data_IF_712285427124
#
_entry.id   IF_712285427124
#
_cell.length_a   1.000
_cell.length_b   1.000
_cell.length_c   1.000
_cell.angle_alpha   90.00
_cell.angle_beta   90.00
_cell.angle_gamma   90.00
#
_symmetry.space_group_name_H-M   'P 1'
#
loop_
_entity.id
_entity.type
_entity.pdbx_description
1 polymer ?
#
# COMPACT_ATOMS: atom_id res chain seq x y z
N UNK A 1 51.54 -32.54 19.23
CA UNK A 1 50.86 -30.85 18.87
C UNK A 1 50.58 -30.90 17.40
N UNK A 2 51.11 -31.83 16.31
CA UNK A 2 50.61 -31.83 14.83
C UNK A 2 49.21 -32.68 14.52
N UNK A 3 48.61 -33.83 15.24
CA UNK A 3 47.26 -34.06 15.47
C UNK A 3 46.35 -33.02 15.75
N UNK A 4 46.36 -32.69 16.84
CA UNK A 4 45.56 -31.06 16.82
C UNK A 4 45.21 -29.94 15.71
N UNK A 5 46.60 -29.69 15.30
CA UNK A 5 46.49 -28.41 14.16
C UNK A 5 45.99 -28.91 12.56
N UNK A 6 46.07 -30.26 12.32
CA UNK A 6 45.03 -30.94 11.35
C UNK A 6 43.81 -30.89 10.95
N UNK A 7 43.18 -31.74 12.69
CA UNK A 7 41.91 -31.55 13.18
C UNK A 7 41.42 -29.84 12.93
N UNK A 8 42.03 -29.10 13.67
CA UNK A 8 41.39 -27.60 13.57
C UNK A 8 41.18 -26.85 11.73
N UNK A 9 42.45 -27.46 10.98
CA UNK A 9 42.18 -27.09 9.88
C UNK A 9 40.94 -27.62 9.41
N UNK A 10 40.98 -29.39 8.97
CA UNK A 10 39.92 -29.70 8.38
C UNK A 10 38.58 -29.39 8.83
N UNK A 11 38.39 -28.99 10.53
CA UNK A 11 37.30 -28.24 10.76
C UNK A 11 36.57 -26.64 10.10
N UNK A 12 37.65 -26.59 9.39
CA UNK A 12 37.64 -24.82 8.91
C UNK A 12 36.37 -24.97 8.18
N UNK A 13 36.14 -25.59 7.10
CA UNK A 13 35.43 -25.28 5.89
C UNK A 13 33.69 -25.74 6.71
N UNK A 14 33.70 -27.00 7.59
CA UNK A 14 32.55 -27.21 8.03
C UNK A 14 32.13 -25.75 8.67
N UNK A 15 33.16 -25.05 9.91
CA UNK A 15 32.58 -24.04 10.32
C UNK A 15 32.11 -22.91 9.26
N UNK A 16 32.70 -22.51 8.40
CA UNK A 16 32.58 -21.34 7.38
C UNK A 16 31.07 -22.03 6.58
N UNK A 17 30.65 -23.16 6.39
CA UNK A 17 29.31 -23.38 5.98
C UNK A 17 28.22 -23.23 7.10
N UNK A 18 28.73 -24.00 8.41
CA UNK A 18 27.54 -23.40 9.34
C UNK A 18 27.35 -22.21 10.32
N UNK A 19 28.74 -21.18 9.56
CA UNK A 19 28.37 -19.67 9.85
C UNK A 19 27.36 -19.39 8.45
N UNK A 20 28.19 -19.31 7.49
CA UNK A 20 27.09 -18.81 6.44
C UNK A 20 25.56 -19.33 6.48
N UNK A 21 25.01 -20.41 6.33
CA UNK A 21 23.69 -21.41 6.31
C UNK A 21 23.22 -20.43 7.97
N UNK A 22 23.95 -20.41 8.99
CA UNK A 22 23.34 -19.45 9.90
C UNK A 22 22.83 -17.82 9.56
N UNK A 23 23.38 -17.44 9.15
CA UNK A 23 23.33 -15.97 8.07
C UNK A 23 22.24 -15.97 7.75
N UNK A 24 22.30 -17.26 6.17
CA UNK A 24 20.50 -17.38 5.65
C UNK A 24 19.77 -17.57 6.34
N UNK A 25 19.52 -18.69 7.57
CA UNK A 25 18.65 -19.04 8.17
C UNK A 25 18.16 -17.96 8.88
N UNK A 26 18.75 -17.06 9.24
CA UNK A 26 19.00 -15.72 10.53
C UNK A 26 17.80 -14.31 9.45
N UNK A 27 18.40 -14.49 8.34
CA UNK A 27 17.92 -13.65 7.28
C UNK A 27 16.31 -14.17 6.56
N UNK A 28 16.58 -15.27 6.56
CA UNK A 28 15.00 -15.83 5.84
C UNK A 28 14.39 -16.45 7.34
N UNK A 29 14.66 -16.17 8.36
CA UNK A 29 13.43 -16.15 9.62
C UNK A 29 12.70 -14.90 9.92
N UNK A 30 14.29 -13.76 9.99
CA UNK A 30 13.50 -12.27 10.33
C UNK A 30 12.93 -11.82 9.06
N UNK A 31 12.60 -12.47 7.92
CA UNK A 31 12.20 -12.02 6.66
C UNK A 31 10.56 -12.22 6.89
N UNK A 32 10.40 -13.70 6.81
CA UNK A 32 9.34 -14.26 6.76
C UNK A 32 8.36 -14.21 8.23
N UNK A 33 9.21 -13.77 9.06
CA UNK A 33 8.11 -13.45 10.89
C UNK A 33 8.01 -11.74 10.01
N UNK A 34 8.80 -10.57 9.33
CA UNK A 34 8.11 -9.28 8.90
C UNK A 34 7.46 -9.65 8.20
N UNK A 35 7.19 -10.50 7.42
CA UNK A 35 6.27 -10.58 6.17
C UNK A 35 4.89 -11.31 6.69
N UNK A 36 5.03 -12.02 7.58
CA UNK A 36 4.07 -12.32 8.98
C UNK A 36 3.12 -11.48 9.31
N UNK A 37 4.03 -10.58 10.08
CA UNK A 37 4.07 -9.60 11.16
C UNK A 37 2.69 -8.48 10.01
N UNK A 38 3.29 -8.15 9.24
CA UNK A 38 2.41 -6.94 7.94
C UNK A 38 1.29 -7.66 7.59
N UNK A 39 0.98 -9.24 6.88
CA UNK A 39 -0.25 -9.54 6.79
C UNK A 39 -1.04 -9.87 8.35
N UNK A 40 -0.49 -9.92 9.48
CA UNK A 40 -1.62 -9.37 10.92
C UNK A 40 -2.07 -7.84 10.49
N UNK A 41 -1.07 -7.00 10.46
CA UNK A 41 -1.07 -5.96 10.56
C UNK A 41 -2.55 -5.37 9.62
N UNK A 42 -2.59 -6.09 8.14
CA UNK A 42 -3.27 -6.03 7.47
C UNK A 42 -5.04 -6.50 7.66
N UNK A 43 -4.58 -7.67 8.46
CA UNK A 43 -5.90 -8.07 8.98
C UNK A 43 -6.75 -7.47 10.72
N UNK A 44 -5.95 -6.93 10.66
CA UNK A 44 -6.39 -5.85 12.04
C UNK A 44 -6.89 -4.76 11.28
N UNK A 45 -6.42 -3.98 10.59
CA UNK A 45 -7.24 -2.89 9.86
C UNK A 45 -8.70 -3.12 8.57
N UNK A 46 -8.51 -4.52 8.45
CA UNK A 46 -9.79 -5.27 7.56
C UNK A 46 -10.68 -5.44 8.86
N UNK A 47 -10.85 -5.49 10.03
CA UNK A 47 -11.46 -5.60 11.25
C UNK A 47 -12.28 -4.08 11.25
N UNK A 48 -11.26 -2.99 10.60
CA UNK A 48 -12.03 -2.16 11.10
C UNK A 48 -13.33 -1.20 10.24
N UNK A 49 -14.48 -1.61 10.73
CA UNK A 49 -15.85 -1.17 10.18
C UNK A 49 -16.68 -0.31 10.13
N UNK A 50 -16.28 0.30 9.13
CA UNK A 50 -17.10 1.72 9.47
C UNK A 50 -18.99 0.99 8.78
N UNK A 51 -19.80 0.58 9.49
CA UNK A 51 -21.00 0.79 9.16
C UNK A 51 -21.52 2.06 7.77
N UNK A 52 -22.55 2.27 7.13
CA UNK A 52 -22.64 3.04 6.55
C UNK A 52 -21.92 4.34 6.10
N UNK A 53 -20.46 3.97 6.00
CA UNK A 53 -19.34 4.93 5.32
C UNK A 53 -19.95 5.78 3.78
N UNK A 54 -20.18 6.87 3.80
CA UNK A 54 -21.19 7.55 2.44
C UNK A 54 -19.77 7.48 1.64
N UNK A 55 -20.30 7.33 0.80
CA UNK A 55 -19.39 7.14 -0.71
C UNK A 55 -20.69 7.82 -1.78
N UNK A 56 -20.00 9.22 -1.86
CA UNK A 56 -20.81 10.12 -2.87
C UNK A 56 -19.66 11.43 -3.02
N UNK A 57 -19.14 11.86 -4.51
CA UNK A 57 -18.69 12.48 -5.38
C UNK A 57 -17.39 12.97 -5.64
N UNK A 58 -17.43 12.77 -6.97
CA UNK A 58 -16.08 12.85 -8.04
C UNK A 58 -15.72 14.58 -8.21
N UNK A 59 -16.45 15.19 -7.38
CA UNK A 59 -15.92 16.50 -7.38
C UNK A 59 -14.52 17.33 -6.47
N UNK A 60 -14.43 16.25 -5.55
CA UNK A 60 -13.45 16.77 -4.34
C UNK A 60 -13.16 15.43 -3.87
N UNK A 61 -11.50 14.86 -4.36
CA UNK A 61 -11.26 13.74 -3.78
C UNK A 61 -10.08 13.83 -2.85
N UNK A 62 -9.85 13.24 -1.55
CA UNK A 62 -8.66 12.99 -0.78
C UNK A 62 -7.99 11.73 -1.39
N UNK A 63 -6.39 11.66 -1.84
CA UNK A 63 -6.18 10.41 -2.08
C UNK A 63 -5.21 10.46 -0.57
N UNK A 64 -5.07 9.00 0.32
CA UNK A 64 -4.14 8.93 0.70
C UNK A 64 -3.19 7.60 0.71
N UNK A 65 -2.05 7.09 0.59
CA UNK A 65 -1.52 6.58 0.09
C UNK A 65 -0.31 5.79 1.58
N UNK A 66 -0.65 4.46 2.22
CA UNK A 66 -0.04 4.21 3.71
C UNK A 66 0.67 2.76 3.28
N UNK A 67 1.59 2.68 3.53
CA UNK A 67 3.07 1.67 3.64
C UNK A 67 2.61 1.27 5.01
N UNK A 68 2.33 -0.03 5.38
CA UNK A 68 2.09 -0.82 6.63
C UNK A 68 3.24 -1.73 6.67
N UNK A 69 4.36 -1.26 7.44
CA UNK A 69 5.41 -2.56 7.54
C UNK A 69 5.38 -3.18 9.04
N UNK A 70 4.73 -2.48 10.04
CA UNK A 70 4.60 -3.15 11.46
C UNK A 70 3.25 -2.72 11.99
N UNK A 71 2.38 -3.44 13.02
CA UNK A 71 1.30 -2.75 13.68
C UNK A 71 1.27 -1.68 14.58
N UNK A 72 2.67 -1.19 14.36
CA UNK A 72 2.32 0.57 14.98
C UNK A 72 2.19 0.90 13.70
N UNK A 73 2.38 0.49 12.66
CA UNK A 73 1.96 1.29 11.09
C UNK A 73 0.04 1.77 11.39
N UNK A 74 -0.22 0.36 11.22
CA UNK A 74 -1.25 -0.23 11.71
C UNK A 74 -2.28 0.73 12.39
N UNK A 75 -1.83 0.60 13.95
CA UNK A 75 -2.27 1.54 15.22
C UNK A 75 -2.28 2.99 14.66
N UNK A 76 -1.44 3.33 13.95
CA UNK A 76 -1.08 4.99 13.58
C UNK A 76 -2.07 5.21 12.66
N UNK A 77 -2.64 4.56 11.61
CA UNK A 77 -3.46 4.78 11.05
C UNK A 77 -5.24 4.85 11.72
N UNK A 78 -5.43 3.51 12.53
CA UNK A 78 -6.39 3.36 13.25
C UNK A 78 -7.07 4.48 14.28
N UNK A 79 -5.64 5.36 15.27
CA UNK A 79 -5.74 6.28 15.67
C UNK A 79 -6.11 7.57 14.85
N UNK A 80 -5.60 8.07 13.84
CA UNK A 80 -6.08 9.33 12.73
C UNK A 80 -6.90 9.28 12.62
N UNK A 81 -7.83 7.87 12.14
CA UNK A 81 -9.18 7.76 11.73
C UNK A 81 -10.12 8.09 12.90
N UNK A 82 -9.45 7.55 13.88
CA UNK A 82 -10.54 7.99 15.51
C UNK A 82 -10.14 9.30 15.80
N UNK A 83 -9.02 10.16 16.00
CA UNK A 83 -8.67 10.78 16.37
C UNK A 83 -9.90 12.59 15.29
N UNK A 84 -9.99 12.02 13.76
CA UNK A 84 -10.80 12.57 12.28
C UNK A 84 -11.86 12.26 12.88
N UNK A 85 -12.18 11.09 13.71
CA UNK A 85 -13.78 10.91 13.47
C UNK A 85 -14.21 10.44 12.31
N UNK A 86 -13.28 9.86 11.22
CA UNK A 86 -13.59 9.28 9.31
C UNK A 86 -13.82 8.29 9.75
N UNK A 87 -15.44 7.57 9.44
CA UNK A 87 -15.67 6.62 8.53
C UNK A 87 -15.48 5.81 7.53
N UNK A 88 -14.65 4.63 7.45
CA UNK A 88 -14.10 4.30 6.12
C UNK A 88 -15.00 2.70 5.87
N UNK A 89 -15.85 2.60 4.74
CA UNK A 89 -15.77 1.20 4.46
C UNK A 89 -14.26 0.34 3.98
N UNK A 90 -13.92 -0.55 4.31
CA UNK A 90 -12.59 -1.40 4.11
C UNK A 90 -13.00 -2.39 3.25
N UNK A 91 -12.19 -2.45 2.42
CA UNK A 91 -12.46 -3.80 1.36
C UNK A 91 -10.92 -4.45 0.36
N UNK A 92 -10.82 -5.81 0.85
CA UNK A 92 -9.74 -5.90 0.60
C UNK A 92 -9.24 -6.74 -0.67
N UNK A 93 -8.21 -6.22 -1.15
CA UNK A 93 -7.94 -7.03 -2.35
C UNK A 93 -6.52 -7.71 -2.05
N UNK A 94 -6.89 -9.10 -1.87
CA UNK A 94 -5.85 -9.76 -1.28
C UNK A 94 -4.99 -9.51 -0.07
N UNK A 95 -3.72 -10.41 -0.05
CA UNK A 95 -3.25 -10.58 1.58
C UNK A 95 -2.08 -8.94 1.61
N UNK A 96 -1.84 -8.27 0.75
CA UNK A 96 -0.96 -7.35 0.90
C UNK A 96 -1.50 -5.84 0.67
N UNK A 97 -3.06 -5.70 0.01
CA UNK A 97 -3.65 -4.48 0.06
C UNK A 97 -5.11 -4.08 0.34
N UNK A 98 -5.66 -3.16 1.12
CA UNK A 98 -6.53 -2.60 1.39
C UNK A 98 -6.99 -1.63 0.79
N UNK A 99 -8.15 -1.35 0.69
CA UNK A 99 -8.53 0.23 0.14
C UNK A 99 -9.87 0.63 1.23
N UNK A 100 -9.65 1.22 1.98
CA UNK A 100 -10.30 1.93 2.72
C UNK A 100 -11.22 3.48 2.07
N UNK A 101 -12.74 3.36 2.12
CA UNK A 101 -13.45 4.48 1.71
C UNK A 101 -14.40 5.64 2.37
N UNK A 102 -14.10 6.13 2.43
CA UNK A 102 -14.56 7.26 3.44
C UNK A 102 -15.23 8.89 2.64
N UNK A 103 -16.30 9.57 4.05
CA UNK A 103 -15.91 11.13 3.35
C UNK A 103 -16.03 12.03 4.69
N UNK A 104 -15.53 12.77 3.86
CA UNK A 104 -14.69 14.00 4.92
C UNK A 104 -15.44 15.48 4.81
N UNK A 105 -15.33 16.24 5.39
CA UNK A 105 -16.34 17.63 5.18
C UNK A 105 -15.05 18.66 4.34
N UNK A 106 -15.46 19.34 3.13
CA UNK A 106 -14.60 20.15 2.90
C UNK A 106 -13.78 21.16 3.25
N UNK A 107 -14.39 21.37 4.20
CA UNK A 107 -13.88 22.28 5.68
C UNK A 107 -12.58 21.35 6.05
N UNK A 108 -12.08 20.37 6.44
CA UNK A 108 -11.14 19.63 7.13
C UNK A 108 -10.80 19.41 6.22
N UNK A 109 -10.07 18.80 5.31
CA UNK A 109 -9.51 18.56 4.08
C UNK A 109 -8.33 19.19 4.15
N UNK A 110 -7.98 20.38 4.33
CA UNK A 110 -6.38 21.15 4.60
C UNK A 110 -6.06 20.35 5.67
N UNK A 111 -6.78 20.26 6.81
CA UNK A 111 -6.15 19.25 7.97
C UNK A 111 -5.80 18.02 7.87
N UNK A 112 -7.17 17.33 7.55
CA UNK A 112 -6.62 15.92 6.97
C UNK A 112 -5.01 15.93 5.82
N UNK A 113 -4.74 16.55 5.43
CA UNK A 113 -3.93 16.54 4.03
C UNK A 113 -2.56 16.75 5.26
N UNK A 114 -2.87 17.91 5.75
CA UNK A 114 -1.40 18.08 6.73
C UNK A 114 -0.81 17.43 7.43
N UNK A 115 -2.15 16.35 8.20
CA UNK A 115 -1.94 15.44 9.05
C UNK A 115 -1.44 14.23 8.71
N UNK A 116 -2.08 13.61 6.97
CA UNK A 116 -1.29 12.71 6.58
C UNK A 116 0.48 12.76 6.40
N UNK A 117 0.24 14.17 5.78
CA UNK A 117 1.68 14.52 5.60
C UNK A 117 3.04 14.12 6.54
N UNK A 118 2.37 14.78 7.60
CA UNK A 118 3.03 14.73 9.29
C UNK A 118 3.46 13.34 9.55
N UNK A 119 2.48 12.34 9.07
CA UNK A 119 2.55 11.12 9.60
C UNK A 119 3.28 10.19 8.63
N UNK A 120 3.89 11.61 7.57
CA UNK A 120 4.73 10.38 6.50
C UNK A 120 4.09 9.81 5.34
N UNK A 121 2.48 9.71 5.29
CA UNK A 121 2.08 9.42 4.04
C UNK A 121 1.91 10.27 2.89
N UNK A 122 2.13 9.62 1.45
CA UNK A 122 1.83 10.40 1.06
C UNK A 122 0.24 10.50 0.57
N UNK A 123 0.17 12.12 0.66
CA UNK A 123 -1.76 12.56 0.59
C UNK A 123 -2.11 13.46 -0.83
N UNK A 124 -2.83 13.67 -1.67
CA UNK A 124 -3.34 14.00 -2.57
C UNK A 124 -4.65 14.57 -2.49
N UNK A 125 -5.04 15.86 -2.87
CA UNK A 125 -6.29 16.34 -3.00
C UNK A 125 -6.26 16.49 -4.19
N UNK A 126 -7.28 16.52 -4.66
CA UNK A 126 -8.29 16.84 -6.42
C UNK A 126 -9.00 17.38 -6.35
N UNK A 127 -9.34 18.91 -6.54
CA UNK A 127 -10.20 19.41 -7.12
C UNK A 127 -10.55 19.23 -8.12
N UNK A 128 -12.07 18.41 -8.81
CA UNK A 128 -12.92 18.60 -10.01
C UNK A 128 -13.71 18.80 -10.20
N UNK A 129 -13.62 20.58 -9.37
CA UNK A 129 -15.04 21.00 -9.26
C UNK A 129 -14.93 21.36 -10.62
N UNK A 130 -14.28 22.18 -11.88
CA UNK A 130 -14.57 22.32 -13.14
C UNK A 130 -15.08 21.29 -13.66
N UNK A 131 -15.20 19.69 -13.73
CA UNK A 131 -15.24 18.63 -14.18
C UNK A 131 -16.89 18.79 -13.37
N UNK A 132 -17.39 18.40 -12.60
CA UNK A 132 -18.65 18.80 -11.65
C UNK A 132 -19.70 19.77 -12.54
N UNK A 133 -19.03 21.17 -12.86
CA UNK A 133 -19.48 22.42 -13.03
C UNK A 133 -19.92 21.94 -14.40
N UNK A 134 -19.13 20.96 -15.47
CA UNK A 134 -19.60 20.64 -16.72
C UNK A 134 -20.56 19.97 -16.69
N UNK A 135 -21.10 18.87 -15.52
CA UNK A 135 -22.26 17.59 -15.22
C UNK A 135 -23.07 19.22 -14.97
N UNK A 136 -22.76 19.60 -14.28
CA UNK A 136 -24.05 20.78 -13.93
C UNK A 136 -24.75 21.47 -15.68
N UNK A 137 -23.54 22.25 -15.88
CA UNK A 137 -24.09 22.65 -17.37
C UNK A 137 -24.59 21.90 -18.31
N UNK A 138 -24.49 20.69 -18.64
CA UNK A 138 -24.99 19.64 -19.50
C UNK A 138 -26.50 19.44 -18.83
N UNK A 139 -26.61 19.33 -17.58
CA UNK A 139 -28.35 18.72 -17.04
C UNK A 139 -29.09 19.99 -17.27
N UNK A 140 -28.80 21.16 -16.93
CA UNK A 140 -29.36 22.46 -17.05
C UNK A 140 -29.75 22.88 -18.82
N UNK A 141 -28.74 22.65 -19.52
CA UNK A 141 -29.18 22.44 -21.14
C UNK A 141 -29.97 21.66 -21.68
N UNK A 142 -29.72 20.56 -20.93
CA UNK A 142 -30.67 19.44 -21.65
C UNK A 142 -31.97 19.66 -20.50
N UNK A 143 -32.66 20.17 -19.60
CA UNK A 143 -33.83 20.42 -18.80
C UNK A 143 -34.28 21.96 -19.36
N UNK A 144 -33.44 22.74 -20.19
CA UNK A 144 -33.28 23.73 -21.29
C UNK A 144 -34.31 23.21 -22.18
N UNK A 145 -33.75 22.79 -23.35
CA UNK A 145 -34.20 21.65 -24.43
C UNK A 145 -35.45 21.19 -24.20
N UNK A 146 -35.51 20.35 -23.34
CA UNK A 146 -36.56 19.12 -22.74
C UNK A 146 -37.96 20.64 -22.46
N UNK A 147 -37.46 21.48 -21.63
CA UNK A 147 -38.96 22.79 -21.49
C UNK A 147 -39.34 23.05 -22.83
N UNK A 148 -37.99 23.62 -23.93
CA UNK A 148 -38.68 24.45 -24.88
C UNK A 148 -39.43 23.47 -25.69
N UNK A 149 -39.65 22.35 -25.35
CA UNK A 149 -40.10 21.76 -26.16
C UNK A 149 -41.73 20.84 -26.44
N UNK A 150 -41.76 21.20 -24.48
CA UNK A 150 -42.49 20.29 -23.36
C UNK A 150 -44.06 20.11 -24.12
N UNK A 151 -44.27 21.39 -24.57
CA UNK A 151 -45.97 21.70 -24.76
C UNK A 151 -46.49 21.23 -26.46
N UNK A 152 -45.15 20.87 -27.02
CA UNK A 152 -45.47 20.41 -28.79
C UNK A 152 -45.94 18.97 -28.50
N UNK A 153 -45.81 18.31 -26.95
CA UNK A 153 -45.62 16.18 -26.91
C UNK A 153 -46.75 16.03 -26.40
N UNK A 154 -47.11 14.98 -27.01
CA UNK A 154 -48.46 13.75 -26.30
C UNK A 154 -48.26 13.74 -24.97
N UNK A 155 -49.15 14.08 -24.32
CA UNK A 155 -49.59 14.04 -22.69
C UNK A 155 -48.87 12.68 -22.21
N UNK A 156 -48.44 11.88 -22.57
CA UNK A 156 -47.37 10.64 -22.44
C UNK A 156 -46.18 10.98 -22.65
N UNK A 157 -45.53 11.11 -23.42
CA UNK A 157 -44.44 12.36 -23.65
C UNK A 157 -43.79 13.01 -22.52
N UNK A 158 -45.05 14.09 -22.51
CA UNK A 158 -44.64 14.83 -21.38
C UNK A 158 -44.30 14.50 -19.81
N UNK A 159 -44.98 13.65 -19.60
CA UNK A 159 -45.01 13.05 -18.22
C UNK A 159 -43.33 12.53 -18.60
N UNK A 160 -43.24 11.77 -19.22
CA UNK A 160 -41.99 11.17 -18.89
C UNK A 160 -40.52 11.96 -19.14
N UNK A 161 -40.84 13.04 -19.97
CA UNK A 161 -39.99 13.98 -20.27
C UNK A 161 -40.29 15.31 -18.85
N UNK A 162 -40.97 14.67 -18.22
CA UNK A 162 -40.88 15.91 -16.87
C UNK A 162 -40.38 15.75 -15.86
N UNK A 163 -40.41 13.60 -15.90
CA UNK A 163 -39.81 12.98 -14.64
C UNK A 163 -38.24 13.27 -15.08
N UNK A 164 -37.87 13.39 -16.15
CA UNK A 164 -36.85 13.32 -16.56
C UNK A 164 -36.15 14.44 -15.85
N UNK A 165 -37.05 16.01 -15.76
CA UNK A 165 -36.39 17.45 -15.65
C UNK A 165 -35.95 17.62 -14.39
N UNK A 166 -36.98 16.17 -13.87
CA UNK A 166 -36.84 16.12 -12.05
C UNK A 166 -35.99 15.85 -11.79
N UNK A 167 -35.45 14.23 -12.46
CA UNK A 167 -34.55 13.67 -12.08
C UNK A 167 -32.98 14.57 -12.21
N UNK A 168 -32.95 14.99 -13.19
CA UNK A 168 -32.13 16.11 -13.66
C UNK A 168 -31.66 17.10 -12.25
N UNK A 169 -32.63 17.73 -12.15
CA UNK A 169 -32.72 18.87 -11.00
C UNK A 169 -32.35 18.11 -9.77
N UNK A 170 -32.38 17.22 -9.25
CA UNK A 170 -31.72 16.00 -8.10
C UNK A 170 -30.88 16.18 -8.26
N UNK A 171 -30.02 15.17 -9.43
CA UNK A 171 -28.69 15.53 -9.73
C UNK A 171 -27.82 16.50 -9.44
N UNK A 172 -28.31 17.69 -10.04
CA UNK A 172 -27.77 18.94 -9.88
C UNK A 172 -27.49 19.25 -8.21
N UNK A 173 -28.72 19.17 -7.46
CA UNK A 173 -28.69 19.92 -6.10
C UNK A 173 -27.35 18.54 -5.51
N UNK A 174 -27.24 17.23 -5.80
CA UNK A 174 -26.64 16.22 -5.36
C UNK A 174 -25.01 16.95 -5.74
N UNK A 175 -24.98 16.81 -7.00
CA UNK A 175 -23.66 17.49 -7.03
C UNK A 175 -23.11 18.67 -6.79
N UNK A 176 -24.00 20.01 -6.35
CA UNK A 176 -23.83 21.21 -5.72
C UNK A 176 -23.38 21.39 -4.10
N UNK A 177 -23.79 20.17 -3.84
CA UNK A 177 -23.97 19.61 -2.26
C UNK A 177 -22.33 18.90 -2.16
N UNK A 178 -22.46 17.81 -3.00
CA UNK A 178 -20.85 17.57 -2.56
C UNK A 178 -20.10 18.24 -3.00
N UNK A 179 -19.98 19.26 -4.34
CA UNK A 179 -18.77 20.24 -4.63
C UNK A 179 -18.85 21.30 -3.14
N UNK A 180 -19.63 21.73 -3.16
CA UNK A 180 -19.60 22.78 -1.60
C UNK A 180 -19.38 22.02 -0.27
N UNK A 181 -19.68 20.88 0.07
CA UNK A 181 -19.76 20.22 1.54
C UNK A 181 -18.39 19.27 1.96
N UNK A 182 -18.91 18.42 0.68
CA UNK A 182 -18.32 17.38 1.18
C UNK A 182 -16.21 16.90 0.06
N UNK A 183 -15.83 15.97 0.45
CA UNK A 183 -14.72 15.56 -0.27
C UNK A 183 -14.71 14.34 0.13
N UNK A 184 -14.88 13.10 -1.23
CA UNK A 184 -14.68 11.51 -1.13
C UNK A 184 -13.33 11.60 -0.51
N UNK A 185 -13.11 10.55 0.68
CA UNK A 185 -11.22 10.05 0.77
C UNK A 185 -11.23 8.29 0.50
N UNK A 186 -10.11 8.45 -0.17
CA UNK A 186 -9.59 7.02 -0.15
C UNK A 186 -8.34 7.21 0.33
N UNK A 187 -8.42 6.18 0.97
CA UNK A 187 -7.20 5.42 1.49
C UNK A 187 -6.59 4.16 1.28
N UNK A 188 -5.44 3.91 0.44
CA UNK A 188 -4.79 2.80 -0.17
C UNK A 188 -4.09 2.39 1.12
N UNK A 189 -3.75 1.31 1.04
CA UNK A 189 -3.14 0.54 2.40
C UNK A 189 -2.27 -0.63 1.56
N UNK A 190 -0.95 -0.33 1.44
CA UNK A 190 -0.07 -1.50 0.84
C UNK A 190 0.72 -1.94 2.13
N UNK A 191 0.87 -3.52 2.36
CA UNK A 191 1.95 -4.19 3.45
C UNK A 191 2.92 -3.40 2.74
N UNK A 192 4.18 -3.93 3.34
CA UNK A 192 5.53 -3.11 2.78
C UNK A 192 6.69 -4.00 1.99
N UNK A 193 7.53 -3.79 1.16
CA UNK A 193 7.77 -4.42 0.51
C UNK A 193 8.22 -6.30 1.25
N UNK A 194 7.83 -7.34 0.55
CA UNK A 194 7.95 -8.87 1.12
C UNK A 194 9.05 -8.95 0.05
N UNK A 195 10.30 -10.28 0.93
CA UNK A 195 11.35 -10.54 0.37
C UNK A 195 10.75 -11.76 -0.81
N UNK A 196 11.05 -11.77 -2.17
CA UNK A 196 10.74 -12.87 -2.97
C UNK A 196 11.23 -13.80 -2.90
N UNK A 197 11.09 -15.29 -3.52
CA UNK A 197 11.70 -16.47 -3.80
C UNK A 197 12.92 -16.05 -4.26
N UNK A 198 13.02 -15.14 -5.31
CA UNK A 198 14.26 -14.79 -5.95
C UNK A 198 15.23 -13.78 -5.35
N UNK A 199 14.94 -13.32 -4.52
CA UNK A 199 15.56 -12.50 -3.29
C UNK A 199 16.18 -13.49 -2.14
N UNK A 200 15.19 -14.35 -2.12
CA UNK A 200 16.25 -15.51 -1.15
C UNK A 200 17.07 -16.27 -2.64
N UNK A 201 16.99 -16.39 -3.38
CA UNK A 201 18.42 -17.17 -4.46
C UNK A 201 19.45 -16.31 -4.13
N UNK A 202 19.20 -14.70 -4.52
CA UNK A 202 19.91 -14.08 -4.87
C UNK A 202 21.09 -14.17 -3.87
N UNK A 203 20.34 -14.33 -2.31
CA UNK A 203 21.43 -14.52 -0.98
C UNK A 203 22.02 -14.96 -0.93
N UNK A 204 21.01 -16.36 -1.67
CA UNK A 204 22.05 -17.80 -1.53
C UNK A 204 22.73 -17.80 -2.06
N UNK A 205 23.11 -17.36 -3.40
CA UNK A 205 24.35 -17.56 -4.51
C UNK A 205 25.23 -16.40 -3.94
N UNK A 206 24.75 -15.30 -3.49
CA UNK A 206 25.74 -14.52 -2.99
C UNK A 206 26.90 -14.96 -1.64
N UNK A 207 25.85 -15.87 -0.77
CA UNK A 207 26.77 -16.51 0.24
C UNK A 207 27.42 -17.92 -0.23
N UNK A 208 26.83 -18.28 -1.60
CA UNK A 208 27.63 -19.75 -2.45
C UNK A 208 28.89 -19.03 -2.48
N UNK A 209 28.69 -17.82 -2.99
CA UNK A 209 30.12 -17.25 -4.06
C UNK A 209 31.16 -16.73 -2.83
N UNK A 210 30.86 -16.09 -1.82
CA UNK A 210 31.72 -15.77 -0.65
C UNK A 210 32.53 -17.05 -0.37
N UNK A 211 31.14 -18.29 0.21
CA UNK A 211 31.72 -19.78 0.33
C UNK A 211 32.80 -20.40 -0.35
N UNK A 212 32.87 -20.18 -1.66
CA UNK A 212 33.59 -20.68 -2.39
C UNK A 212 34.84 -19.57 -2.61
N UNK A 213 34.66 -18.40 -2.92
CA UNK A 213 36.02 -17.79 -2.33
C UNK A 213 36.81 -17.59 -1.03
N UNK A 214 36.27 -18.05 0.47
CA UNK A 214 36.99 -18.33 1.53
C UNK A 214 37.84 -19.85 0.89
N UNK A 215 36.99 -20.86 0.86
CA UNK A 215 36.76 -21.88 0.23
C UNK A 215 38.43 -22.14 -0.28
N UNK A 216 38.58 -21.24 -1.69
CA UNK A 216 39.79 -21.00 -2.60
C UNK A 216 40.86 -20.21 -1.89
N UNK A 217 40.83 -19.00 -0.88
CA UNK A 217 41.50 -19.04 -0.12
C UNK A 217 42.34 -19.58 0.56
N UNK A 218 41.57 -20.64 1.78
CA UNK A 218 41.65 -22.09 2.69
C UNK A 218 42.71 -22.81 1.82
N UNK A 219 41.81 -23.26 0.50
CA UNK A 219 42.98 -24.17 -0.16
C UNK A 219 44.53 -23.41 -0.62
N UNK A 220 44.38 -22.50 -0.92
CA UNK A 220 45.71 -21.95 -1.55
C UNK A 220 46.65 -21.87 -0.77
N UNK A 221 46.41 -20.51 0.83
CA UNK A 221 46.81 -20.71 2.14
C UNK A 221 47.19 -22.06 2.79
N UNK A 222 46.53 -23.42 2.16
CA UNK A 222 47.13 -24.55 2.79
C UNK A 222 48.03 -25.03 2.28
N UNK A 223 47.69 -25.13 0.57
CA UNK A 223 49.05 -25.80 -0.55
C UNK A 223 49.86 -25.22 -0.29
N UNK A 224 50.18 -23.60 -0.15
CA UNK A 224 51.51 -22.71 -0.08
C UNK A 224 52.07 -23.04 1.22
N UNK A 225 51.36 -23.36 2.36
CA UNK A 225 51.87 -23.18 3.90
C UNK A 225 52.88 -24.65 3.76
N UNK A 226 51.99 -25.79 3.19
CA UNK A 226 52.79 -27.44 2.76
C UNK A 226 54.01 -27.03 2.00
N UNK A 227 54.26 -26.06 0.77
CA UNK A 227 55.46 -25.94 0.24
C UNK A 227 56.49 -24.91 1.17
N UNK A 228 56.12 -24.38 1.86
CA UNK A 228 57.68 -23.69 3.06
C UNK A 228 57.79 -24.36 3.85
N UNK A 229 56.89 -25.60 4.27
CA UNK A 229 57.49 -26.63 4.89
C UNK A 229 58.25 -27.08 4.48
N UNK A 230 58.24 -28.20 3.47
CA UNK A 230 59.05 -28.91 2.80
C UNK A 230 60.07 -28.35 1.87
N UNK A 231 60.94 -26.71 1.91
CA UNK A 231 61.96 -26.22 1.62
C UNK A 231 62.81 -26.17 2.30
N UNK A 232 62.65 -25.96 3.77
CA UNK A 232 63.74 -25.83 4.96
C UNK A 232 64.46 -27.73 5.28
N UNK A 233 64.16 -28.70 5.05
CA UNK A 233 64.48 -30.10 4.87
C UNK A 233 66.08 -30.09 4.02
#
# INVERSE_FOLDING_TARGET
MEGKRGLMLAMAPFMIFILLGSIFLGIYYRETSLVSEQVASMDELEGIRGENASWGGLCNIVNIYVTVKSREDAAGLEEFLGEERIRVAVSRHGERFISMRGRVALRDVDRIVKKGQKNGWVVAYHNNSDFCAKWISRFEMENGIISAHLNELSPESKEILTRTMEGNSERIEEIENETRLWAELNIMVQAGPAYTPESFHELSGSLATWGTVLGVLFLMWWVFKDKHKKGEN
#
